data_IF_364114360311
#
_entry.id   IF_364114360311
#
_cell.length_a   1.000
_cell.length_b   1.000
_cell.length_c   1.000
_cell.angle_alpha   90.00
_cell.angle_beta   90.00
_cell.angle_gamma   90.00
#
_symmetry.space_group_name_H-M   'P 1'
#
loop_
_entity.id
_entity.type
_entity.pdbx_description
1 polymer ?
#
# COMPACT_ATOMS: atom_id res chain seq x y z
N UNK A 1 -11.18 -8.00 13.59
CA UNK A 1 -9.78 -8.14 13.13
C UNK A 1 -9.52 -7.82 11.60
N UNK A 2 -8.28 -7.64 11.21
CA UNK A 2 -8.05 -7.12 10.01
C UNK A 2 -6.81 -8.22 9.24
N UNK A 3 -7.14 -7.71 8.07
CA UNK A 3 -6.24 -8.97 6.82
C UNK A 3 -5.10 -7.59 6.19
N UNK A 4 -4.05 -8.10 5.84
CA UNK A 4 -2.90 -7.58 4.93
C UNK A 4 -2.77 -8.39 3.61
N UNK A 5 -3.92 -8.53 2.59
CA UNK A 5 -3.99 -9.46 1.46
C UNK A 5 -2.70 -8.76 0.45
N UNK A 6 -2.55 -9.44 0.00
CA UNK A 6 -1.76 -9.12 -1.41
C UNK A 6 -1.89 -7.66 -2.39
N UNK A 7 -1.14 -6.94 -2.69
CA UNK A 7 -1.61 -5.87 -3.94
C UNK A 7 -2.53 -5.97 -4.86
N UNK A 8 -2.44 -7.09 -5.54
CA UNK A 8 -2.94 -7.31 -6.70
C UNK A 8 -3.59 -8.59 -6.43
N UNK A 9 -5.04 -8.21 -6.49
CA UNK A 9 -6.50 -9.47 -6.34
C UNK A 9 -5.99 -10.21 -7.84
N UNK A 10 -6.57 -9.24 -8.67
CA UNK A 10 -6.42 -9.73 -10.00
C UNK A 10 -5.91 -8.71 -10.89
N UNK A 11 -5.10 -9.40 -12.01
CA UNK A 11 -4.47 -8.18 -13.04
C UNK A 11 -5.60 -7.43 -13.55
N UNK A 12 -6.98 -7.70 -14.30
CA UNK A 12 -7.91 -6.76 -15.29
C UNK A 12 -8.08 -6.02 -13.79
N UNK A 13 -8.29 -5.54 -12.92
CA UNK A 13 -8.92 -4.92 -11.84
C UNK A 13 -8.19 -3.28 -11.49
N UNK A 14 -6.77 -3.74 -12.11
CA UNK A 14 -6.34 -1.96 -11.83
C UNK A 14 -5.08 -2.18 -13.12
N UNK A 15 -5.50 -3.10 -14.03
CA UNK A 15 -4.27 -2.59 -15.05
C UNK A 15 -2.91 -3.30 -15.07
N UNK A 16 -2.68 -4.62 -14.09
CA UNK A 16 -1.81 -5.09 -13.56
C UNK A 16 -0.93 -6.18 -14.65
N UNK A 17 -0.08 -6.76 -14.55
CA UNK A 17 0.42 -7.86 -15.34
C UNK A 17 1.60 -8.76 -14.51
N UNK A 18 1.37 -8.40 -12.91
CA UNK A 18 2.14 -9.14 -12.36
C UNK A 18 1.52 -10.52 -11.14
N UNK A 19 2.01 -10.88 -10.44
CA UNK A 19 1.69 -12.34 -9.59
C UNK A 19 0.33 -11.90 -9.07
N UNK A 20 -1.04 -12.47 -9.02
CA UNK A 20 -1.97 -12.13 -7.81
C UNK A 20 -2.75 -12.97 -7.36
N UNK A 21 -3.14 -12.60 -6.38
CA UNK A 21 -3.68 -13.83 -4.94
C UNK A 21 -4.99 -14.45 -4.89
N UNK A 22 -5.40 -14.00 -6.18
CA UNK A 22 -7.02 -15.03 -6.32
C UNK A 22 -6.36 -15.80 -7.19
N UNK A 23 -6.10 -15.89 -7.92
CA UNK A 23 -5.57 -17.39 -9.10
C UNK A 23 -4.59 -18.43 -7.96
N UNK A 24 -3.35 -17.56 -7.10
CA UNK A 24 -2.04 -18.10 -6.85
C UNK A 24 -1.95 -18.71 -5.66
N UNK A 25 -2.45 -17.61 -4.74
CA UNK A 25 -3.12 -17.62 -3.07
C UNK A 25 -4.06 -17.70 -2.75
N UNK A 26 -5.17 -18.08 -3.20
CA UNK A 26 -6.40 -18.35 -3.33
C UNK A 26 -7.17 -17.41 -2.28
N UNK A 27 -6.56 -16.03 -1.94
CA UNK A 27 -6.95 -14.80 -1.13
C UNK A 27 -7.74 -14.35 -1.94
N UNK A 28 -9.46 -14.12 -1.56
CA UNK A 28 -10.17 -13.12 -2.00
C UNK A 28 -10.61 -12.13 -1.18
N UNK A 29 -9.79 -11.23 -1.00
CA UNK A 29 -10.28 -9.97 -0.09
C UNK A 29 -11.69 -9.09 -0.90
N UNK A 30 -12.00 -9.14 -2.01
CA UNK A 30 -13.47 -8.97 -2.33
C UNK A 30 -14.81 -9.72 -1.31
N UNK A 31 -14.63 -10.59 -1.43
CA UNK A 31 -15.39 -11.54 -0.71
C UNK A 31 -15.26 -11.44 0.66
N UNK A 32 -14.31 -11.30 1.56
CA UNK A 32 -14.35 -10.50 2.41
C UNK A 32 -14.69 -9.10 2.94
N UNK A 33 -14.67 -8.21 1.83
CA UNK A 33 -15.31 -6.75 2.02
C UNK A 33 -16.55 -6.90 1.90
N UNK A 34 -17.01 -8.16 1.02
CA UNK A 34 -18.56 -7.70 0.56
C UNK A 34 -19.41 -7.99 1.80
N UNK A 35 -19.11 -9.70 2.46
CA UNK A 35 -19.44 -10.79 3.70
C UNK A 35 -19.06 -9.73 4.65
N UNK A 36 -18.80 -8.80 5.06
CA UNK A 36 -17.97 -7.63 5.81
C UNK A 36 -17.87 -8.93 7.22
N UNK A 37 -16.77 -9.94 6.55
CA UNK A 37 -16.11 -10.90 7.52
C UNK A 37 -14.52 -10.19 8.16
N UNK A 38 -14.26 -9.21 7.91
CA UNK A 38 -12.96 -8.32 8.25
C UNK A 38 -13.55 -6.46 8.57
N UNK A 39 -13.05 -6.30 9.55
CA UNK A 39 -12.74 -4.84 10.02
C UNK A 39 -12.01 -4.09 9.22
N UNK A 40 -10.91 -4.49 8.68
CA UNK A 40 -10.32 -3.50 7.97
C UNK A 40 -9.18 -4.32 6.64
N UNK A 41 -8.49 -4.06 6.10
CA UNK A 41 -7.93 -4.78 4.74
C UNK A 41 -6.52 -3.82 4.72
N UNK A 42 -4.96 -4.55 4.71
CA UNK A 42 -3.71 -3.49 4.77
C UNK A 42 -3.53 -4.00 3.26
N UNK A 43 -3.73 -3.65 2.00
CA UNK A 43 -3.24 -4.23 0.92
C UNK A 43 -2.02 -3.97 0.63
N UNK A 44 -1.01 -4.88 0.43
CA UNK A 44 0.25 -4.76 0.35
C UNK A 44 0.74 -3.77 -1.36
N UNK A 45 0.63 -2.92 -1.53
CA UNK A 45 1.00 -1.83 -2.65
C UNK A 45 2.53 -1.99 -2.33
N UNK A 46 3.36 -2.89 -2.85
CA UNK A 46 4.47 -3.02 -2.45
C UNK A 46 5.95 -2.47 -3.85
N UNK A 47 5.10 -1.59 -4.74
CA UNK A 47 5.63 -0.80 -6.28
C UNK A 47 5.93 0.58 -6.05
N UNK A 48 6.45 1.15 -7.15
CA UNK A 48 6.24 2.19 -7.23
C UNK A 48 5.47 3.13 -7.77
N UNK A 49 5.40 4.35 -7.84
CA UNK A 49 4.26 5.20 -8.64
C UNK A 49 4.95 4.89 -9.88
N UNK A 50 3.69 4.46 -10.94
CA UNK A 50 4.58 4.36 -12.26
C UNK A 50 5.33 2.89 -12.77
N UNK A 51 4.92 2.13 -12.01
CA UNK A 51 5.54 0.90 -11.84
C UNK A 51 4.90 0.08 -13.12
N UNK A 52 5.55 -0.83 -14.29
CA UNK A 52 4.69 -0.89 -15.32
C UNK A 52 4.30 -2.41 -15.42
N UNK A 53 4.37 -3.21 -14.39
CA UNK A 53 3.41 -4.15 -13.75
C UNK A 53 2.65 -3.60 -12.84
N UNK A 54 2.27 -3.06 -11.78
CA UNK A 54 1.94 -2.73 -10.84
C UNK A 54 2.00 -1.49 -10.06
N UNK A 55 1.36 -0.65 -11.06
CA UNK A 55 1.47 0.91 -10.70
C UNK A 55 0.98 0.74 -9.20
N UNK A 56 1.61 1.67 -8.75
CA UNK A 56 0.71 2.25 -7.09
C UNK A 56 -0.37 2.81 -7.64
N UNK A 57 -0.26 3.81 -8.86
CA UNK A 57 -1.22 5.14 -8.81
C UNK A 57 -2.70 4.45 -9.31
N UNK A 58 -2.45 3.21 -9.84
CA UNK A 58 -3.59 2.14 -10.05
C UNK A 58 -4.12 1.30 -9.26
N UNK A 59 -3.33 1.24 -8.61
CA UNK A 59 -3.35 0.20 -7.59
C UNK A 59 -3.99 0.57 -6.20
N UNK A 60 -3.56 2.04 -6.04
CA UNK A 60 -4.42 2.56 -4.70
C UNK A 60 -6.19 3.12 -4.97
N UNK A 61 -6.08 4.02 -6.14
CA UNK A 61 -7.62 4.01 -6.28
C UNK A 61 -8.91 3.00 -6.52
N UNK A 62 -7.97 2.19 -7.06
CA UNK A 62 -8.93 0.26 -7.28
C UNK A 62 -9.25 0.02 -5.79
N UNK A 63 -8.30 0.00 -4.66
CA UNK A 63 -8.08 -0.62 -3.43
C UNK A 63 -9.37 0.47 -2.78
N UNK A 64 -9.43 2.00 -3.14
CA UNK A 64 -10.16 2.61 -2.53
C UNK A 64 -11.71 2.39 -2.95
N UNK A 65 -11.67 2.49 -4.32
CA UNK A 65 -13.44 2.15 -4.60
C UNK A 65 -14.28 0.91 -4.70
N UNK A 66 -13.13 -0.30 -3.73
CA UNK A 66 -13.98 -1.43 -3.23
C UNK A 66 -14.60 -1.35 -2.03
N UNK A 67 -13.20 -0.78 -1.21
CA UNK A 67 -13.55 -1.04 0.34
C UNK A 67 -14.80 -0.68 1.13
N UNK A 68 -15.78 0.31 0.41
CA UNK A 68 -16.92 0.52 1.34
C UNK A 68 -16.73 0.90 2.46
N UNK A 69 -17.56 0.19 3.18
CA UNK A 69 -17.62 0.63 4.89
C UNK A 69 -17.16 -0.13 5.74
N UNK A 70 -15.73 -0.60 5.32
CA UNK A 70 -14.67 -0.96 5.91
C UNK A 70 -13.53 0.04 6.18
N UNK A 71 -12.44 -0.53 6.86
CA UNK A 71 -10.99 0.18 7.21
C UNK A 71 -10.17 -0.14 5.99
N UNK A 72 -9.13 0.99 5.71
CA UNK A 72 -8.54 0.92 4.47
C UNK A 72 -7.60 1.57 5.23
N UNK A 73 -6.34 0.17 5.11
CA UNK A 73 -4.95 0.93 5.52
C UNK A 73 -3.82 0.74 4.35
N UNK A 74 -3.09 1.62 3.61
CA UNK A 74 -1.84 0.70 2.82
C UNK A 74 -1.01 0.34 3.46
N UNK A 75 -0.66 -0.54 3.00
CA UNK A 75 0.28 -1.54 3.09
C UNK A 75 1.74 -0.79 2.50
N UNK A 76 3.06 -0.18 3.04
CA UNK A 76 3.75 0.61 2.09
C UNK A 76 5.58 -0.38 2.41
N UNK A 77 6.23 -0.82 1.14
CA UNK A 77 7.55 -0.92 1.20
C UNK A 77 8.35 0.16 2.31
N UNK A 78 8.04 0.33 2.92
CA UNK A 78 9.36 1.42 3.52
C UNK A 78 10.76 0.67 3.75
N UNK A 79 10.86 0.01 4.13
CA UNK A 79 12.05 -0.61 4.26
C UNK A 79 13.02 -0.94 2.89
N UNK A 80 12.14 -1.58 1.87
CA UNK A 80 12.92 -1.56 0.69
C UNK A 80 13.22 0.14 -0.08
N UNK A 81 12.36 1.20 -0.13
CA UNK A 81 12.12 2.46 -0.88
C UNK A 81 12.98 3.24 -0.08
N UNK A 82 13.21 3.44 1.26
CA UNK A 82 14.13 4.66 1.99
C UNK A 82 15.37 3.37 2.20
N UNK A 83 16.46 2.47 1.89
CA UNK A 83 16.96 1.88 2.57
C UNK A 83 18.12 2.59 0.98
N UNK A 84 19.19 2.53 1.67
CA UNK A 84 20.44 3.37 1.19
C UNK A 84 20.86 2.13 -0.43
N UNK A 85 20.48 1.31 -0.61
CA UNK A 85 21.16 0.72 -1.90
C UNK A 85 19.29 0.37 -2.96
N UNK A 86 18.46 1.81 -2.57
CA UNK A 86 17.02 2.15 -3.47
C UNK A 86 17.79 2.44 -4.64
N UNK A 87 18.00 2.56 -5.63
CA UNK A 87 18.38 3.16 -6.91
C UNK A 87 17.27 4.33 -7.55
N UNK A 88 15.60 3.65 -6.89
CA UNK A 88 14.37 4.45 -7.21
C UNK A 88 14.31 6.09 -7.37
N UNK A 89 13.35 6.78 -7.06
CA UNK A 89 13.07 8.07 -6.89
C UNK A 89 13.23 7.89 -5.33
N UNK A 90 13.82 8.76 -4.98
CA UNK A 90 14.00 9.69 -2.65
C UNK A 90 12.77 9.92 -2.47
N UNK A 91 12.03 10.51 -3.14
CA UNK A 91 10.70 11.16 -2.71
C UNK A 91 9.86 10.16 -2.91
N UNK A 92 9.84 8.98 -3.46
CA UNK A 92 8.87 7.56 -3.20
C UNK A 92 7.96 7.74 -2.10
N UNK A 93 7.85 7.29 -1.10
CA UNK A 93 7.70 6.96 0.35
C UNK A 93 6.90 8.50 0.44
N UNK A 94 7.58 9.56 0.32
CA UNK A 94 6.85 10.79 0.45
C UNK A 94 5.57 11.10 -0.56
N UNK A 95 5.81 10.59 -1.95
CA UNK A 95 5.07 10.88 -2.97
C UNK A 95 3.88 9.91 -2.87
N UNK A 96 3.96 8.62 -2.64
CA UNK A 96 2.96 7.42 -2.03
C UNK A 96 2.35 8.27 -0.69
N UNK A 97 2.66 8.62 0.32
CA UNK A 97 1.91 8.91 1.25
C UNK A 97 1.52 10.55 1.08
N UNK A 98 2.09 11.55 0.30
CA UNK A 98 0.89 12.47 -0.41
C UNK A 98 -0.56 12.07 -1.28
N UNK A 99 -0.17 11.48 -2.21
CA UNK A 99 -1.20 10.36 -3.07
C UNK A 99 -2.31 9.61 -2.20
N UNK A 100 -2.20 8.60 -1.00
CA UNK A 100 -2.80 8.01 -0.15
C UNK A 100 -3.89 9.14 0.76
N UNK A 101 -3.48 10.91 1.18
CA UNK A 101 -4.57 11.71 1.66
C UNK A 101 -5.13 12.39 0.68
N UNK A 102 -4.81 12.09 -0.76
CA UNK A 102 -5.88 12.58 -1.78
C UNK A 102 -7.16 11.48 -1.88
N UNK A 103 -7.30 10.75 -0.70
CA UNK A 103 -8.56 9.51 -0.73
C UNK A 103 -8.76 9.52 0.53
N UNK A 104 -9.87 10.20 0.68
CA UNK A 104 -10.68 10.03 2.22
C UNK A 104 -11.06 8.63 2.68
N UNK A 105 -10.72 7.76 2.09
CA UNK A 105 -11.31 6.46 2.21
C UNK A 105 -10.07 5.45 2.63
N UNK A 106 -8.78 6.20 2.48
CA UNK A 106 -7.68 5.37 2.68
C UNK A 106 -7.30 6.00 4.40
N UNK A 107 -7.72 5.37 5.34
CA UNK A 107 -7.67 5.84 6.40
C UNK A 107 -6.36 5.64 7.08
N UNK A 108 -5.03 5.47 6.77
CA UNK A 108 -4.27 5.40 6.82
C UNK A 108 -2.51 4.28 6.57
N UNK A 109 -1.93 4.29 6.69
CA UNK A 109 -0.89 3.84 6.30
C UNK A 109 -0.03 2.41 7.29
N UNK A 110 0.40 1.25 6.97
CA UNK A 110 1.18 0.45 7.75
C UNK A 110 2.49 0.27 6.93
N UNK A 111 3.74 0.25 7.54
CA UNK A 111 4.69 0.24 7.14
C UNK A 111 5.82 -0.95 7.11
N UNK A 112 6.20 -1.83 5.92
CA UNK A 112 6.55 -2.58 5.85
C UNK A 112 8.36 -2.37 5.98
N UNK A 113 9.35 -2.75 6.63
CA UNK A 113 8.89 -3.08 8.10
C UNK A 113 8.78 -2.06 9.28
N UNK A 114 9.04 -2.10 10.39
CA UNK A 114 9.67 -1.43 11.55
C UNK A 114 10.64 -0.95 11.42
N UNK A 115 11.78 -1.42 10.63
CA UNK A 115 13.39 -1.41 11.07
C UNK A 115 13.53 -0.02 9.92
N UNK A 116 12.92 0.35 8.94
CA UNK A 116 12.58 1.68 8.01
C UNK A 116 12.69 3.00 9.02
N UNK A 117 11.66 2.90 10.47
CA UNK A 117 11.24 4.07 10.97
C UNK A 117 12.68 3.54 12.47
N UNK A 118 12.74 2.65 13.04
CA UNK A 118 13.74 2.51 14.05
C UNK A 118 14.67 2.88 13.63
N UNK A 119 15.57 2.47 12.50
CA UNK A 119 16.66 2.80 12.04
C UNK A 119 17.11 4.44 11.34
N UNK A 120 15.53 4.87 11.23
CA UNK A 120 15.60 6.25 10.55
C UNK A 120 16.54 6.52 8.59
N UNK A 121 16.10 5.17 8.03
CA UNK A 121 16.79 4.69 7.11
C UNK A 121 16.32 5.83 6.42
N UNK A 122 17.70 6.90 5.62
CA UNK A 122 17.46 7.78 4.64
C UNK A 122 16.80 9.33 5.03
N UNK A 123 16.25 9.36 6.59
CA UNK A 123 16.25 10.29 7.53
C UNK A 123 13.88 10.05 7.45
N UNK A 124 13.63 8.82 7.34
CA UNK A 124 12.37 8.45 6.76
C UNK A 124 11.51 8.60 8.16
N UNK A 125 11.85 8.47 9.51
CA UNK A 125 11.10 8.88 10.68
C UNK A 125 11.20 10.29 11.15
N UNK A 126 11.87 10.97 10.51
CA UNK A 126 11.97 12.35 10.53
C UNK A 126 11.25 13.07 9.72
N UNK A 127 11.24 12.75 8.35
CA UNK A 127 10.17 12.54 7.72
C UNK A 127 8.59 12.69 8.15
N UNK A 128 8.56 11.59 7.99
CA UNK A 128 6.93 11.16 9.09
C UNK A 128 6.82 12.12 9.69
N UNK A 129 7.57 12.75 11.13
CA UNK A 129 7.13 13.36 12.04
C UNK A 129 7.12 14.92 11.73
N UNK A 130 7.87 15.42 10.88
CA UNK A 130 8.27 16.54 10.67
C UNK A 130 6.95 17.27 9.03
N UNK A 131 6.76 16.36 8.22
CA UNK A 131 5.93 16.45 6.95
C UNK A 131 4.53 15.48 6.89
N UNK A 132 4.76 14.59 7.88
CA UNK A 132 3.31 14.02 7.40
C UNK A 132 2.47 13.54 8.86
N UNK A 133 2.58 13.18 9.69
CA UNK A 133 2.49 13.23 11.23
C UNK A 133 2.63 13.97 12.42
N UNK A 134 1.78 15.19 11.75
CA UNK A 134 2.04 16.49 13.28
C UNK A 134 0.68 16.34 13.68
#
# INVERSE_FOLDING_TARGET
FGISPFGIVENKYAGTNGFNSYSILFCDPLTWIKDKTVDYVTPQIYWEIGHNLADYSLLLPWWVSIIGDRHLYIGHFSSRFTAKRYEGKKSEMGDQLRMNREYSNAGGSVFFSAKSITNNYSGFADTLKNNFYK
#
